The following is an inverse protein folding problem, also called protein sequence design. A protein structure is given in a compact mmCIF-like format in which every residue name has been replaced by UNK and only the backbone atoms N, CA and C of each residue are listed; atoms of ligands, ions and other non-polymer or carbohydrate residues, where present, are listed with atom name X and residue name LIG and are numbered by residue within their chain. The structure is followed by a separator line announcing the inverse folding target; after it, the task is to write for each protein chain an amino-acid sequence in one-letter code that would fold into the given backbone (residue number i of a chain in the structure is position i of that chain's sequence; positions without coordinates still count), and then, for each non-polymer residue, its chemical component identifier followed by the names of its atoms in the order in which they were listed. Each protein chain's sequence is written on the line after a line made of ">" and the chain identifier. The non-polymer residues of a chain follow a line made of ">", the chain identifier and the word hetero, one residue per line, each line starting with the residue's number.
data_IF_242333998760
#
_entry.id   IF_242333998760
#
_cell.length_a   1.000
_cell.length_b   1.000
_cell.length_c   1.000
_cell.angle_alpha   90.00
_cell.angle_beta   90.00
_cell.angle_gamma   90.00
#
_symmetry.space_group_name_H-M   'P 1'
#
loop_
_entity.id
_entity.type
_entity.pdbx_description
1 polymer ?
#
# COMPACT_ATOMS: atom_id res chain seq x y z
N UNK A 1 5.46 7.63 24.79
CA UNK A 1 4.31 7.99 23.46
C UNK A 1 5.06 9.08 22.38
N UNK A 2 5.20 8.23 21.18
CA UNK A 2 5.14 8.78 19.88
C UNK A 2 4.91 10.40 19.71
N UNK A 3 6.02 11.93 20.04
CA UNK A 3 5.26 13.11 19.53
C UNK A 3 4.83 12.96 18.12
N UNK A 4 3.60 12.28 17.82
CA UNK A 4 3.74 13.02 16.32
C UNK A 4 3.19 13.99 15.73
N UNK A 5 2.60 14.92 16.51
CA UNK A 5 2.00 16.36 16.04
C UNK A 5 1.16 16.37 15.49
N UNK A 6 1.36 16.69 13.70
CA UNK A 6 0.23 16.16 12.86
C UNK A 6 0.65 15.07 12.16
N UNK A 7 1.42 14.73 12.29
CA UNK A 7 2.05 13.12 11.71
C UNK A 7 0.75 11.76 11.86
N UNK A 8 1.03 10.94 11.56
CA UNK A 8 0.08 9.91 11.36
C UNK A 8 0.66 8.51 10.75
N UNK A 9 -0.15 7.45 10.68
CA UNK A 9 0.11 6.77 9.86
C UNK A 9 -1.54 6.62 8.75
N UNK A 10 -0.53 6.04 7.72
CA UNK A 10 -1.51 5.76 6.72
C UNK A 10 -2.64 4.67 7.10
N UNK A 11 -1.64 3.25 6.77
CA UNK A 11 -2.16 2.33 6.93
C UNK A 11 -1.40 1.58 8.36
N UNK A 12 -2.04 -0.24 8.20
CA UNK A 12 -1.21 -1.02 9.27
C UNK A 12 0.36 -1.22 8.59
N UNK A 13 0.53 -1.03 7.48
CA UNK A 13 1.60 -1.49 7.02
C UNK A 13 2.45 -0.33 6.56
N UNK A 14 2.23 1.09 7.58
CA UNK A 14 3.06 2.28 8.06
C UNK A 14 3.78 1.46 9.32
N UNK A 15 3.96 0.41 9.50
CA UNK A 15 4.73 -0.43 10.23
C UNK A 15 5.28 -1.63 10.03
N UNK A 16 6.42 -2.07 10.15
CA UNK A 16 7.20 -3.26 9.71
C UNK A 16 8.06 -3.36 10.95
N UNK A 17 8.24 -5.20 11.31
CA UNK A 17 9.06 -5.46 12.51
C UNK A 17 10.21 -6.69 11.46
N UNK A 18 11.33 -5.87 12.05
CA UNK A 18 12.54 -6.73 11.50
C UNK A 18 14.00 -6.91 12.58
N UNK A 19 14.34 -7.51 12.41
CA UNK A 19 15.62 -8.17 13.41
C UNK A 19 15.09 -8.06 15.06
N UNK A 20 13.61 -8.14 15.37
CA UNK A 20 13.50 -7.51 16.68
C UNK A 20 13.09 -6.07 17.24
N UNK A 21 13.83 -5.61 16.15
CA UNK A 21 12.90 -3.81 15.86
C UNK A 21 11.65 -3.47 15.46
N UNK A 22 10.59 -2.58 16.09
CA UNK A 22 9.71 -2.37 15.49
C UNK A 22 9.92 -1.09 14.50
N UNK A 23 9.34 -0.98 13.40
CA UNK A 23 9.55 0.85 13.05
C UNK A 23 8.33 1.03 12.23
N UNK A 24 8.34 2.31 12.04
CA UNK A 24 7.24 3.12 11.98
C UNK A 24 7.82 4.53 10.50
N UNK A 25 6.72 4.42 9.93
CA UNK A 25 7.11 5.33 8.71
C UNK A 25 6.28 6.82 8.82
N UNK A 26 6.08 7.88 8.94
CA UNK A 26 5.19 9.01 9.28
C UNK A 26 4.64 9.23 7.64
N UNK A 27 3.46 9.32 7.88
CA UNK A 27 2.46 10.18 6.75
C UNK A 27 1.70 11.49 7.43
N UNK A 28 1.57 12.25 6.31
CA UNK A 28 1.13 13.54 6.57
C UNK A 28 -0.19 14.21 5.69
N UNK A 29 -0.55 15.03 5.55
CA UNK A 29 -1.70 15.46 4.79
C UNK A 29 -1.68 16.72 5.27
N UNK A 30 -1.35 17.80 6.10
CA UNK A 30 -1.11 19.23 5.97
C UNK A 30 -0.55 20.45 4.78
N UNK A 31 -0.04 19.55 4.23
CA UNK A 31 0.89 20.20 2.49
C UNK A 31 0.82 19.28 1.80
N UNK A 32 0.85 19.62 0.38
CA UNK A 32 0.56 18.79 -0.92
C UNK A 32 2.40 19.51 -1.76
N UNK A 33 3.40 19.73 -0.54
CA UNK A 33 5.02 19.80 -0.78
C UNK A 33 4.99 19.00 -0.03
N UNK A 34 6.66 18.78 -0.13
CA UNK A 34 7.69 18.07 0.54
C UNK A 34 7.29 18.40 1.97
N UNK A 35 7.81 17.28 2.70
CA UNK A 35 7.53 17.48 3.85
C UNK A 35 8.56 16.55 4.49
N UNK A 36 9.51 17.06 5.90
CA UNK A 36 10.43 15.52 6.36
C UNK A 36 9.65 14.27 7.06
N UNK A 37 9.94 13.42 6.34
CA UNK A 37 9.13 12.10 6.40
C UNK A 37 10.13 11.18 8.30
N UNK A 38 9.95 11.15 8.98
CA UNK A 38 10.50 10.51 9.80
C UNK A 38 10.32 8.83 9.51
N UNK A 39 11.14 7.90 9.67
CA UNK A 39 11.18 6.56 9.75
C UNK A 39 11.96 6.29 11.11
N UNK A 40 10.92 5.93 12.22
CA UNK A 40 11.26 6.04 13.16
C UNK A 40 11.54 4.42 13.95
N UNK A 41 12.14 3.79 14.82
CA UNK A 41 12.50 2.98 15.29
C UNK A 41 12.61 2.34 16.48
N UNK A 42 12.08 1.69 17.16
CA UNK A 42 11.76 0.56 18.68
C UNK A 42 12.58 -0.30 18.68
N UNK A 43 12.91 -1.09 19.52
CA UNK A 43 14.00 -1.51 20.36
C UNK A 43 14.06 -2.42 21.15
N UNK A 44 12.52 -1.88 21.98
CA UNK A 44 11.93 -2.09 23.14
C UNK A 44 10.81 -2.82 23.14
N UNK A 45 10.11 -2.89 21.62
CA UNK A 45 8.63 -3.63 21.54
C UNK A 45 7.81 -2.39 21.87
N UNK A 46 8.56 -1.42 21.34
CA UNK A 46 7.33 0.27 21.32
C UNK A 46 7.29 0.78 22.48
N UNK A 47 8.01 0.30 23.44
CA UNK A 47 8.03 1.04 24.86
C UNK A 47 8.76 2.59 24.34
N UNK A 48 9.71 2.55 23.96
CA UNK A 48 10.46 3.86 23.26
C UNK A 48 10.71 3.95 22.22
N UNK A 49 10.98 5.39 21.37
CA UNK A 49 11.31 5.35 19.83
C UNK A 49 12.18 6.26 19.73
N UNK A 50 13.34 6.01 18.57
CA UNK A 50 14.02 6.95 17.85
C UNK A 50 13.70 7.38 16.43
N UNK A 51 14.60 8.48 16.06
CA UNK A 51 14.31 8.50 14.43
C UNK A 51 15.57 7.84 14.10
N UNK A 52 15.11 6.36 13.25
CA UNK A 52 16.38 6.32 12.62
C UNK A 52 16.77 6.43 11.07
N UNK A 53 15.96 7.66 10.62
CA UNK A 53 15.78 7.52 9.56
C UNK A 53 15.04 9.14 9.49
N UNK A 54 15.62 10.59 8.17
CA UNK A 54 14.49 11.04 7.57
C UNK A 54 15.07 11.27 6.08
N UNK A 55 13.74 11.04 5.85
CA UNK A 55 13.68 11.27 4.45
C UNK A 55 13.36 12.92 3.79
N UNK A 56 13.50 13.05 2.79
CA UNK A 56 13.72 14.21 2.30
C UNK A 56 12.91 14.10 0.53
N UNK A 57 11.81 15.24 0.12
CA UNK A 57 12.14 15.09 -1.01
C UNK A 57 10.56 14.48 -1.31
N UNK A 58 9.74 14.04 0.07
CA UNK A 58 8.61 13.34 -0.32
C UNK A 58 7.70 14.44 0.47
N UNK A 59 6.01 14.11 0.09
CA UNK A 59 5.36 14.82 0.69
C UNK A 59 4.77 13.81 1.72
N UNK A 60 4.64 12.07 2.03
CA UNK A 60 4.13 11.26 2.61
C UNK A 60 4.80 10.37 2.99
N UNK A 61 5.11 9.49 3.65
CA UNK A 61 5.51 7.84 3.27
C UNK A 61 4.28 7.32 3.83
N UNK A 62 3.88 6.42 2.80
CA UNK A 62 2.61 5.25 2.16
C UNK A 62 2.87 4.29 3.07
N UNK A 63 4.06 3.62 3.03
CA UNK A 63 4.14 2.37 3.61
C UNK A 63 5.75 1.51 3.72
N UNK A 64 5.42 0.41 4.75
CA UNK A 64 6.89 -0.32 4.96
C UNK A 64 6.71 -1.86 4.65
N UNK A 65 7.46 -2.24 4.36
CA UNK A 65 8.16 -4.00 4.01
C UNK A 65 8.75 -4.58 4.62
N UNK A 66 8.87 -5.19 6.01
CA UNK A 66 10.20 -6.22 5.86
C UNK A 66 10.11 -7.49 5.29
N UNK A 67 11.58 -7.56 4.69
CA UNK A 67 11.96 -8.61 4.10
C UNK A 67 12.90 -9.63 5.04
N UNK A 68 12.50 -10.39 6.11
CA UNK A 68 13.53 -10.97 7.12
C UNK A 68 14.08 -11.99 6.29
N UNK A 69 13.92 -12.42 5.57
CA UNK A 69 15.25 -13.46 4.75
C UNK A 69 16.04 -12.89 3.97
N UNK A 70 16.16 -11.44 4.13
CA UNK A 70 16.81 -10.53 3.57
C UNK A 70 17.49 -9.42 4.14
N UNK A 71 17.16 -9.60 5.60
CA UNK A 71 17.29 -8.54 6.53
C UNK A 71 17.38 -7.19 5.54
N UNK A 72 16.16 -6.96 5.54
CA UNK A 72 15.69 -5.86 3.83
C UNK A 72 14.88 -5.51 5.15
N UNK A 73 14.48 -3.46 4.51
CA UNK A 73 12.75 -2.97 4.80
C UNK A 73 12.62 -2.20 3.13
N UNK A 74 11.63 -2.49 3.20
CA UNK A 74 11.27 -1.56 1.66
C UNK A 74 10.54 -0.14 2.28
N UNK A 75 10.51 1.33 1.92
CA UNK A 75 9.66 2.16 2.10
C UNK A 75 8.97 2.83 0.66
N UNK A 76 7.96 3.13 0.97
CA UNK A 76 6.94 3.73 -0.27
C UNK A 76 6.63 4.98 0.12
N UNK A 77 6.63 5.79 -0.91
CA UNK A 77 5.96 7.56 -1.02
C UNK A 77 5.70 7.41 -2.18
N UNK A 78 4.54 8.39 -2.65
CA UNK A 78 3.75 9.42 -3.31
C UNK A 78 3.07 10.42 -3.46
N UNK A 79 2.53 10.99 -4.68
CA UNK A 79 1.45 11.76 -4.76
C UNK A 79 1.86 12.24 -6.09
N UNK A 80 3.17 12.79 -6.54
CA UNK A 80 3.48 13.54 -7.56
C UNK A 80 4.79 12.67 -8.30
N UNK A 81 4.81 12.78 -9.22
CA UNK A 81 6.33 12.08 -9.96
C UNK A 81 7.38 12.01 -9.23
N UNK A 82 7.74 13.22 -8.91
CA UNK A 82 9.27 13.77 -8.19
C UNK A 82 8.91 13.38 -6.52
N UNK A 83 7.72 13.01 -5.75
CA UNK A 83 7.46 12.73 -4.66
C UNK A 83 7.48 11.33 -4.25
N UNK A 84 6.80 10.35 -5.59
CA UNK A 84 6.55 8.66 -5.54
C UNK A 84 8.00 8.38 -5.51
N UNK A 85 8.15 7.14 -5.05
CA UNK A 85 9.30 6.40 -5.22
C UNK A 85 9.28 5.21 -4.11
N UNK A 86 10.24 3.84 -4.35
CA UNK A 86 10.16 3.36 -3.84
C UNK A 86 11.54 3.04 -3.39
N UNK A 87 12.38 2.94 -1.76
CA UNK A 87 13.54 2.86 -1.75
C UNK A 87 13.45 1.07 -0.49
N UNK A 88 14.31 0.96 -1.13
CA UNK A 88 15.34 -0.33 0.41
C UNK A 88 16.40 0.02 0.65
N UNK A 89 16.75 -0.60 1.99
CA UNK A 89 17.72 -0.79 2.64
C UNK A 89 17.73 -1.97 3.17
N UNK A 90 19.33 -2.67 3.89
CA UNK A 90 19.27 -3.38 3.87
C UNK A 90 20.77 -3.67 5.14
N UNK A 91 20.50 -2.19 6.03
CA UNK A 91 21.24 -2.00 7.27
C UNK A 91 20.33 -1.29 8.29
N UNK A 92 19.12 -2.23 8.78
CA UNK A 92 17.98 -1.99 9.58
C UNK A 92 17.32 -0.30 9.21
N UNK A 93 17.36 0.16 8.29
CA UNK A 93 16.79 1.50 7.63
C UNK A 93 17.98 2.62 8.02
N UNK A 94 19.18 2.78 8.22
CA UNK A 94 20.13 3.42 8.38
C UNK A 94 20.24 4.05 6.53
N UNK A 95 20.56 3.44 6.06
CA UNK A 95 20.90 3.94 4.40
C UNK A 95 19.94 3.34 3.68
N UNK A 96 19.09 3.65 2.42
CA UNK A 96 18.25 3.52 1.84
C UNK A 96 19.05 3.37 -0.35
N UNK A 97 18.33 2.70 -0.77
CA UNK A 97 18.36 2.81 -2.36
C UNK A 97 17.79 2.75 -3.03
N UNK A 98 17.42 3.95 -3.78
CA UNK A 98 16.18 3.89 -4.82
C UNK A 98 16.08 2.88 -5.69
N UNK A 99 15.01 2.09 -5.61
CA UNK A 99 14.81 1.52 -6.17
C UNK A 99 14.34 1.57 -7.64
N UNK A 100 12.85 2.52 -7.57
CA UNK A 100 11.84 3.20 -8.17
C UNK A 100 12.12 4.39 -7.66
N UNK A 101 12.38 5.78 -8.45
CA UNK A 101 11.99 7.17 -7.59
C UNK A 101 12.00 8.42 -8.92
N UNK A 102 11.32 9.28 -8.59
CA UNK A 102 10.70 10.43 -9.33
C UNK A 102 9.84 9.92 -10.82
N UNK A 103 9.04 8.98 -10.29
CA UNK A 103 8.06 8.17 -11.57
C UNK A 103 6.55 7.87 -10.76
N UNK A 104 5.56 7.87 -11.17
CA UNK A 104 4.28 7.28 -10.88
C UNK A 104 4.33 5.89 -10.75
N UNK A 105 5.84 5.55 -11.59
CA UNK A 105 5.58 3.91 -11.05
C UNK A 105 6.06 3.47 -9.68
N UNK A 106 6.60 3.99 -9.05
CA UNK A 106 6.50 4.08 -7.42
C UNK A 106 6.00 4.55 -6.93
N UNK A 107 4.83 4.73 -7.48
CA UNK A 107 3.60 5.41 -6.47
C UNK A 107 2.70 4.32 -6.05
N UNK A 108 3.23 3.60 -4.77
CA UNK A 108 2.49 2.89 -3.99
C UNK A 108 2.02 2.41 -3.16
N UNK A 109 0.98 2.05 -2.13
CA UNK A 109 0.15 2.25 -0.61
C UNK A 109 1.27 1.07 -0.16
N UNK A 110 0.75 0.12 -0.95
CA UNK A 110 1.15 -1.48 -0.24
C UNK A 110 1.63 -2.24 -0.59
N UNK A 111 2.36 -3.26 -0.07
CA UNK A 111 2.95 -4.38 -1.52
C UNK A 111 3.15 -6.00 -1.12
N UNK A 112 3.54 -6.82 -1.52
CA UNK A 112 3.83 -7.89 -0.95
C UNK A 112 5.64 -8.44 -1.55
N UNK A 113 6.46 -9.30 -0.93
CA UNK A 113 7.17 -9.61 -1.11
C UNK A 113 6.68 -10.69 -2.16
N UNK A 114 7.63 -10.90 -2.87
CA UNK A 114 7.92 -12.09 -3.95
C UNK A 114 8.95 -12.65 -3.37
N UNK A 115 9.20 -14.27 -3.72
CA UNK A 115 9.92 -15.42 -3.33
C UNK A 115 11.62 -14.72 -3.69
N UNK A 116 11.69 -13.88 -4.51
CA UNK A 116 12.99 -13.42 -5.14
C UNK A 116 13.63 -12.14 -3.57
N UNK A 117 12.71 -11.70 -3.41
CA UNK A 117 13.11 -10.51 -2.80
C UNK A 117 12.05 -9.32 -3.50
N UNK A 118 11.63 -9.31 -4.88
CA UNK A 118 11.28 -8.28 -5.27
C UNK A 118 9.54 -7.96 -5.13
N UNK A 119 9.03 -7.12 -5.33
CA UNK A 119 7.22 -6.61 -4.74
C UNK A 119 6.39 -7.27 -5.63
N UNK A 120 5.50 -7.43 -5.34
CA UNK A 120 3.93 -7.25 -5.98
C UNK A 120 3.15 -5.94 -5.54
N UNK A 121 2.61 -5.39 -5.93
CA UNK A 121 1.91 -4.33 -5.83
C UNK A 121 0.51 -3.38 -6.72
N UNK A 122 -0.71 -3.29 -5.98
CA UNK A 122 -1.16 -2.39 -6.60
C UNK A 122 -0.72 -0.70 -6.58
N UNK A 123 -0.70 -0.11 -7.65
CA UNK A 123 -0.29 1.26 -8.00
C UNK A 123 -1.22 2.26 -7.45
N UNK A 124 -1.02 3.00 -7.37
CA UNK A 124 -1.93 4.42 -6.51
C UNK A 124 -1.59 5.48 -7.50
N UNK A 125 -1.86 5.39 -8.46
CA UNK A 125 -2.19 6.78 -9.78
C UNK A 125 -3.28 7.23 -9.79
N UNK A 126 -3.79 8.32 -9.05
CA UNK A 126 -4.78 8.96 -9.21
C UNK A 126 -5.02 9.25 -10.81
N UNK A 127 -3.93 9.81 -11.38
CA UNK A 127 -3.75 11.25 -12.74
C UNK A 127 -3.03 10.44 -13.85
N UNK A 128 -3.98 10.27 -14.85
CA UNK A 128 -3.19 10.21 -16.07
C UNK A 128 -2.17 11.13 -17.01
N UNK A 129 -1.40 10.48 -17.66
CA UNK A 129 -0.40 9.42 -17.22
C UNK A 129 0.72 8.86 -16.20
N UNK A 130 0.81 8.04 -16.04
CA UNK A 130 0.12 6.35 -16.26
C UNK A 130 -0.96 6.13 -16.19
N UNK A 131 -1.46 5.06 -16.45
CA UNK A 131 -2.42 4.13 -15.92
C UNK A 131 -2.04 3.20 -14.77
N UNK A 132 -2.91 3.21 -13.29
CA UNK A 132 -2.62 2.34 -12.90
C UNK A 132 -2.87 1.00 -13.19
N UNK A 133 -2.12 -0.31 -11.90
CA UNK A 133 -2.52 -1.27 -12.42
C UNK A 133 -1.82 -2.44 -10.96
N UNK A 134 -1.75 -3.73 -11.13
CA UNK A 134 -1.08 -4.32 -10.59
C UNK A 134 0.35 -4.88 -11.48
N UNK A 135 1.17 -4.28 -10.73
CA UNK A 135 2.56 -4.37 -11.20
C UNK A 135 3.67 -5.56 -10.02
N UNK A 136 4.45 -6.05 -10.91
CA UNK A 136 6.32 -6.43 -9.90
C UNK A 136 6.79 -5.44 -10.43
N UNK A 137 7.49 -5.12 -9.28
CA UNK A 137 8.70 -3.85 -9.00
C UNK A 137 9.73 -4.79 -8.53
N UNK A 138 10.86 -5.01 -9.62
CA UNK A 138 11.99 -5.60 -8.96
C UNK A 138 13.09 -4.80 -8.72
N UNK A 139 14.26 -6.20 -8.14
CA UNK A 139 15.22 -5.40 -7.67
C UNK A 139 16.08 -4.40 -7.99
N UNK A 140 16.32 -4.51 -9.60
CA UNK A 140 16.68 -3.56 -10.69
C UNK A 140 16.12 -2.24 -10.97
N UNK A 141 14.91 -2.09 -10.15
CA UNK A 141 14.05 -0.99 -10.73
C UNK A 141 13.17 -0.91 -12.06
N UNK A 142 13.09 -2.24 -12.57
CA UNK A 142 12.02 -3.05 -13.61
C UNK A 142 10.79 -2.74 -12.96
N UNK A 143 9.94 -2.81 -13.75
CA UNK A 143 8.33 -2.92 -13.82
C UNK A 143 7.82 -3.01 -14.91
N UNK A 144 7.11 -4.45 -14.48
CA UNK A 144 6.43 -5.47 -15.17
C UNK A 144 4.96 -5.04 -14.35
N UNK A 145 4.20 -5.02 -15.59
CA UNK A 145 2.54 -4.68 -15.28
C UNK A 145 1.88 -5.89 -15.80
N UNK A 146 1.02 -6.65 -15.20
CA UNK A 146 0.08 -7.85 -15.20
C UNK A 146 -1.36 -7.27 -15.56
N UNK A 147 -1.87 -6.38 -14.89
CA UNK A 147 -3.36 -5.79 -14.79
C UNK A 147 -3.16 -4.22 -15.13
N UNK A 148 -4.02 -3.58 -15.79
CA UNK A 148 -4.41 -2.41 -15.81
C UNK A 148 -5.66 -2.75 -14.31
N UNK A 149 -5.73 -1.76 -13.67
CA UNK A 149 -6.74 -1.56 -12.77
C UNK A 149 -7.88 0.08 -13.19
N UNK A 150 -9.20 -0.31 -12.75
CA UNK A 150 -9.53 0.64 -13.17
C UNK A 150 -9.62 2.70 -12.61
N UNK A 151 -9.15 2.13 -11.35
CA UNK A 151 -8.46 3.00 -10.28
C UNK A 151 -7.80 3.28 -9.11
N UNK A 152 -6.76 3.74 -8.78
CA UNK A 152 -6.01 3.36 -7.68
C UNK A 152 -5.89 2.26 -6.70
N UNK A 153 -4.61 2.04 -6.14
CA UNK A 153 -4.80 0.73 -5.17
C UNK A 153 -4.30 1.13 -4.15
N UNK A 154 -4.87 0.62 -2.85
CA UNK A 154 -4.68 0.68 -1.28
C UNK A 154 -3.89 -0.12 -0.55
N UNK A 155 -3.97 -1.42 -1.37
CA UNK A 155 -3.73 -2.71 -0.46
C UNK A 155 -3.61 -3.82 -1.35
N UNK A 156 -2.67 -4.64 -1.25
CA UNK A 156 -1.87 -5.92 -1.69
C UNK A 156 -1.24 -6.81 -0.42
N UNK A 157 -1.83 -7.89 -1.35
CA UNK A 157 -1.89 -9.35 0.05
C UNK A 157 -1.72 -10.92 -0.67
N UNK A 158 -0.66 -11.12 -0.06
CA UNK A 158 -0.42 -12.77 -0.30
C UNK A 158 -1.33 -13.17 0.80
N UNK A 159 -1.95 -14.35 -0.54
CA UNK A 159 -2.88 -14.99 0.83
C UNK A 159 -1.68 -16.46 1.25
N UNK A 160 -2.09 -16.87 2.38
CA UNK A 160 -0.82 -17.75 3.42
C UNK A 160 -0.98 -19.29 2.27
N UNK A 161 -2.30 -19.47 1.88
CA UNK A 161 -2.19 -20.65 1.08
C UNK A 161 -1.98 -20.55 -0.29
N UNK A 162 -1.44 -19.47 -0.55
CA UNK A 162 -0.92 -19.09 -1.92
C UNK A 162 -1.96 -18.15 -2.59
N UNK A 163 -1.58 -17.46 -3.92
CA UNK A 163 -2.41 -16.56 -4.76
C UNK A 163 -2.02 -14.78 -3.48
N UNK A 164 -2.93 -13.85 -4.43
CA UNK A 164 -2.63 -12.55 -3.90
C UNK A 164 -3.85 -11.96 -4.36
N UNK A 165 -4.10 -11.16 -3.51
CA UNK A 165 -5.31 -10.54 -3.96
C UNK A 165 -5.15 -8.87 -3.61
N UNK A 166 -5.72 -7.71 -4.26
CA UNK A 166 -5.44 -6.49 -4.46
C UNK A 166 -6.35 -5.54 -4.23
N UNK A 167 -6.47 -4.60 -3.48
CA UNK A 167 -7.94 -3.80 -3.14
C UNK A 167 -7.52 -2.62 -4.22
N UNK A 168 -8.61 -2.02 -5.31
CA UNK A 168 -8.69 -0.67 -5.50
C UNK A 168 -9.37 0.24 -5.06
N UNK A 169 -9.57 1.27 -5.28
CA UNK A 169 -10.26 2.48 -4.52
C UNK A 169 -10.47 2.98 -5.64
N UNK A 170 -11.76 3.72 -5.48
CA UNK A 170 -12.42 5.23 -6.13
C UNK A 170 -12.39 5.72 -6.01
N UNK A 171 -11.56 7.04 -5.95
CA UNK A 171 -11.10 8.06 -5.79
C UNK A 171 -11.58 9.64 -6.47
N UNK A 172 -12.26 10.09 -5.89
CA UNK A 172 -13.44 11.14 -6.74
C UNK A 172 -12.66 12.05 -7.52
N UNK A 173 -11.64 12.71 -7.20
CA UNK A 173 -10.62 13.65 -8.08
C UNK A 173 -9.80 13.05 -8.81
N UNK A 174 -10.08 11.96 -9.24
CA UNK A 174 -9.12 10.80 -10.23
C UNK A 174 -9.62 11.11 -11.14
N UNK A 175 -9.01 10.67 -12.16
CA UNK A 175 -9.26 11.02 -13.38
C UNK A 175 -9.00 9.59 -14.46
N UNK A 176 -8.54 8.77 -13.84
CA UNK A 176 -8.04 7.09 -14.45
C UNK A 176 -9.40 6.29 -13.85
N UNK A 177 -10.28 6.70 -13.14
CA UNK A 177 -11.67 5.99 -13.69
C UNK A 177 -12.05 5.83 -14.46
N UNK A 178 -12.83 5.01 -14.93
CA UNK A 178 -13.92 4.68 -16.06
C UNK A 178 -15.55 5.71 -15.81
N UNK A 179 -15.98 6.08 -17.10
CA UNK A 179 -16.97 6.69 -17.13
C UNK A 179 -17.88 6.15 -16.16
N UNK A 180 -18.58 6.68 -15.35
CA UNK A 180 -19.49 5.81 -14.46
C UNK A 180 -19.41 5.27 -13.04
N UNK A 181 -17.79 4.74 -13.33
CA UNK A 181 -17.15 3.74 -12.44
C UNK A 181 -17.14 4.83 -10.48
N UNK A 182 -18.76 4.10 -10.32
CA UNK A 182 -18.75 4.67 -8.70
C UNK A 182 -18.54 3.30 -7.51
N UNK A 183 -17.14 2.57 -7.35
CA UNK A 183 -17.23 1.30 -6.41
C UNK A 183 -15.65 1.04 -6.51
N UNK A 184 -15.55 0.62 -5.34
CA UNK A 184 -14.29 0.07 -4.60
C UNK A 184 -14.09 -1.78 -5.86
N UNK A 185 -13.01 -2.45 -5.89
CA UNK A 185 -12.56 -3.67 -6.28
C UNK A 185 -11.74 -4.21 -5.91
N UNK A 186 -11.86 -5.55 -5.28
CA UNK A 186 -10.74 -6.61 -5.31
C UNK A 186 -10.73 -6.98 -6.70
N UNK A 187 -8.84 -7.52 -6.67
CA UNK A 187 -8.75 -8.37 -7.60
C UNK A 187 -7.80 -9.69 -7.16
N UNK A 188 -7.62 -10.89 -7.73
CA UNK A 188 -7.23 -11.91 -7.34
C UNK A 188 -6.49 -12.79 -8.37
N UNK A 189 -5.61 -13.37 -8.11
CA UNK A 189 -4.76 -14.31 -8.51
C UNK A 189 -4.05 -15.52 -8.01
N UNK A 190 -4.04 -16.09 -8.91
CA UNK A 190 -3.64 -17.85 -7.96
C UNK A 190 -1.79 -17.82 -8.10
N UNK A 191 -1.38 -17.44 -9.48
CA UNK A 191 0.18 -17.18 -9.99
C UNK A 191 0.67 -16.13 -9.67
N UNK A 192 -0.38 -14.75 -9.85
CA UNK A 192 1.12 -13.41 -9.43
C UNK A 192 0.82 -12.93 -11.26
N UNK A 193 0.09 -13.46 -11.96
CA UNK A 193 0.50 -13.45 -13.45
C UNK A 193 -0.98 -13.05 -14.21
N UNK A 194 -1.98 -13.73 -13.84
CA UNK A 194 -3.53 -13.93 -14.26
C UNK A 194 -4.47 -13.31 -13.25
N UNK A 195 -4.86 -12.33 -13.73
CA UNK A 195 -5.66 -11.75 -12.23
C UNK A 195 -7.38 -11.76 -13.18
N UNK A 196 -8.06 -11.80 -12.08
CA UNK A 196 -9.47 -11.51 -12.49
C UNK A 196 -9.83 -10.45 -11.49
N UNK A 197 -11.24 -9.52 -11.19
CA UNK A 197 -12.23 -9.02 -10.71
C UNK A 197 -13.13 -9.89 -9.81
N UNK A 198 -12.73 -10.19 -8.21
CA UNK A 198 -13.32 -10.54 -7.02
C UNK A 198 -14.45 -10.34 -6.32
N UNK A 199 -14.83 -9.17 -6.65
CA UNK A 199 -15.90 -8.32 -5.89
C UNK A 199 -15.61 -6.44 -6.49
N UNK A 200 -16.89 -6.53 -6.45
CA UNK A 200 -17.50 -4.73 -6.26
C UNK A 200 -18.04 -4.21 -5.13
N UNK A 201 -17.07 -3.16 -4.76
CA UNK A 201 -18.23 -2.65 -3.74
C UNK A 201 -18.72 -1.26 -3.99
N UNK A 202 -19.99 -1.27 -4.45
CA UNK A 202 -20.54 0.17 -4.39
C UNK A 202 -20.03 1.06 -3.27
N UNK A 203 -20.24 2.72 -4.10
CA UNK A 203 -20.33 3.72 -3.21
C UNK A 203 -21.17 4.09 -2.61
N UNK A 204 -21.02 4.24 -0.81
CA UNK A 204 -22.57 5.03 -0.42
C UNK A 204 -23.03 6.10 -0.86
N UNK A 205 -21.89 7.20 -0.37
CA UNK A 205 -21.63 8.70 -0.90
C UNK A 205 -20.95 8.88 -1.53
N UNK A 206 -22.05 9.40 -3.35
CA UNK A 206 -20.92 9.85 -4.00
C UNK A 206 -20.14 11.42 -3.95
N UNK A 207 -19.90 11.81 -2.64
CA UNK A 207 -18.98 12.78 -2.19
C UNK A 207 -17.56 12.07 -1.35
N UNK A 208 -17.74 11.04 -1.69
CA UNK A 208 -16.29 10.75 -0.60
C UNK A 208 -15.82 9.44 -1.57
N UNK A 209 -14.33 9.09 -1.28
CA UNK A 209 -13.84 8.22 -1.78
C UNK A 209 -14.62 6.47 -1.26
N UNK A 210 -14.50 5.62 -1.96
CA UNK A 210 -14.93 4.34 -2.10
C UNK A 210 -13.52 3.55 -1.58
N UNK A 211 -12.91 2.65 -0.52
CA UNK A 211 -12.42 1.57 -0.61
C UNK A 211 -12.43 0.20 -0.15
N UNK A 212 -12.07 -0.59 -0.21
CA UNK A 212 -12.12 -1.87 -0.22
C UNK A 212 -9.98 -2.64 -0.02
N UNK A 213 -9.71 -2.41 1.13
CA UNK A 213 -8.69 -2.53 1.39
C UNK A 213 -8.49 -3.92 2.25
N UNK A 214 -7.43 -4.85 1.67
CA UNK A 214 -6.67 -6.06 2.09
C UNK A 214 -6.11 -6.06 2.91
N UNK A 215 -5.73 -6.08 4.68
CA UNK A 215 -4.41 -5.92 5.26
C UNK A 215 -4.41 -7.20 5.96
N UNK A 216 -5.26 -8.03 6.38
CA UNK A 216 -5.21 -9.13 7.20
C UNK A 216 -5.90 -10.40 6.65
N UNK A 217 -4.82 -11.42 7.09
CA UNK A 217 -5.73 -12.61 6.69
C UNK A 217 -5.74 -13.61 8.52
N UNK A 218 -6.98 -14.15 8.62
CA UNK A 218 -7.20 -14.79 9.54
C UNK A 218 -6.28 -16.45 9.80
N UNK A 219 -6.33 -16.72 11.44
CA UNK A 219 -5.70 -18.22 11.18
C UNK A 219 -6.49 -19.12 10.36
N UNK A 220 -7.85 -18.89 10.23
CA UNK A 220 -8.79 -19.66 9.68
C UNK A 220 -8.85 -19.67 7.95
N UNK A 221 -8.20 -18.64 7.20
CA UNK A 221 -7.95 -18.29 6.16
C UNK A 221 -8.49 -17.39 5.72
N UNK A 222 -9.38 -16.51 6.27
CA UNK A 222 -10.71 -15.55 5.84
C UNK A 222 -9.84 -14.33 5.80
N UNK A 223 -9.92 -13.75 4.20
CA UNK A 223 -9.46 -12.52 4.22
C UNK A 223 -10.42 -11.33 4.76
N UNK A 224 -9.54 -10.26 5.87
CA UNK A 224 -10.27 -9.22 6.30
C UNK A 224 -10.48 -8.01 5.60
N UNK A 225 -11.43 -7.46 5.05
CA UNK A 225 -11.63 -6.62 3.68
C UNK A 225 -11.80 -5.15 4.46
N UNK A 226 -11.10 -4.21 4.91
CA UNK A 226 -11.72 -2.70 5.75
C UNK A 226 -12.70 -2.34 4.30
N UNK A 227 -13.91 -2.00 4.58
CA UNK A 227 -14.33 -1.09 3.38
C UNK A 227 -14.48 0.12 3.87
N UNK A 228 -14.56 1.81 3.42
CA UNK A 228 -14.97 2.40 3.92
C UNK A 228 -16.05 3.48 2.44
N UNK A 229 -16.80 3.91 3.25
CA UNK A 229 -17.94 4.68 2.37
C UNK A 229 -18.45 3.66 1.43
N UNK A 230 -18.81 2.33 2.09
CA UNK A 230 -19.37 0.97 1.19
C UNK A 230 -20.75 1.11 1.26
N UNK A 231 -21.61 0.99 -0.18
CA UNK A 231 -22.91 0.89 0.21
C UNK A 231 -23.48 -0.34 1.08
N UNK A 232 -24.58 -0.45 1.99
CA UNK A 232 -25.06 -1.34 2.77
C UNK A 232 -24.59 -1.96 3.96
N UNK A 233 -23.58 -1.20 4.25
CA UNK A 233 -22.71 -1.12 5.44
C UNK A 233 -23.07 0.48 6.52
N UNK A 234 -23.28 -0.40 7.16
CA UNK A 234 -24.41 0.80 7.99
C UNK A 234 -24.30 0.71 9.83
N UNK A 235 -24.16 1.83 10.52
CA UNK A 235 -23.65 3.30 9.98
C UNK A 235 -23.02 4.28 9.37
N UNK A 236 -22.89 4.79 7.74
CA UNK A 236 -22.00 5.66 7.42
C UNK A 236 -20.90 4.50 6.52
N UNK A 237 -21.22 3.25 6.10
CA UNK A 237 -20.26 2.99 5.08
C UNK A 237 -19.14 2.06 5.41
N UNK A 238 -18.91 2.00 7.05
CA UNK A 238 -17.87 2.03 7.61
C UNK A 238 -18.21 0.11 7.72
N UNK A 239 -16.89 -0.48 7.71
CA UNK A 239 -16.78 -2.52 8.17
C UNK A 239 -15.76 -3.00 7.69
N UNK A 240 -16.20 -4.33 7.70
CA UNK A 240 -15.27 -5.35 7.16
C UNK A 240 -16.16 -6.30 6.48
N UNK A 241 -15.36 -6.94 5.27
CA UNK A 241 -15.89 -8.08 4.74
C UNK A 241 -15.34 -9.19 5.10
N UNK A 242 -15.49 -10.24 5.29
CA UNK A 242 -14.45 -11.71 5.73
C UNK A 242 -14.86 -12.43 3.86
N UNK A 243 -13.88 -12.67 3.59
CA UNK A 243 -14.15 -13.53 2.24
C UNK A 243 -12.83 -14.12 2.12
N UNK A 244 -13.28 -15.70 1.94
CA UNK A 244 -12.93 -17.16 1.83
C UNK A 244 -12.59 -17.08 0.31
N UNK A 245 -11.23 -17.24 -0.08
CA UNK A 245 -11.09 -17.45 -1.31
C UNK A 245 -11.07 -19.21 -1.56
N UNK A 246 -11.61 -19.36 -2.91
CA UNK A 246 -11.09 -20.69 -3.50
C UNK A 246 -10.23 -20.51 -4.94
N UNK A 247 -9.22 -21.46 -4.71
CA UNK A 247 -8.70 -21.83 -6.04
C UNK A 247 -9.41 -22.26 -7.29
N UNK A 248 -9.50 -22.05 -8.06
CA UNK A 248 -10.29 -22.55 -8.99
C UNK A 248 -8.72 -22.68 -10.37
#
# INVERSE_FOLDING_TARGET
>A
MLPLGAYRSLTPHSFAELDEAAYFLEYQVFTAGNALIRLWQSVDGGATWAVRRLFQGHRHGHGLIADPARHALWAFFGDTDLQSGVYRSTDGGATWTAIVAGSQDGDIVDATLLPDGSLLCGQDISYLPPRPGIARIGLDGSVTRYQTLPSASYSTHAIRAGGYVVGATYELDADVSPAGWRQASLWGSGDGVHWEKLLDVPQLDAKQDVRADVYWELPSGELVINVRNAAGFEPGGLGYLLIRTTRR
#
